data_IF_589490677893
#
_entry.id   IF_589490677893
#
_cell.length_a   1.000
_cell.length_b   1.000
_cell.length_c   1.000
_cell.angle_alpha   90.00
_cell.angle_beta   90.00
_cell.angle_gamma   90.00
#
_symmetry.space_group_name_H-M   'P 1'
#
loop_
_entity.id
_entity.type
_entity.pdbx_description
1 polymer ?
#
# COMPACT_ATOMS: atom_id res chain seq x y z
N UNK A 1 -17.86 -7.79 -21.68
CA UNK A 1 -16.36 -8.51 -21.74
C UNK A 1 -15.61 -7.99 -20.53
N UNK A 2 -15.25 -8.52 -19.89
CA UNK A 2 -14.35 -8.33 -18.94
C UNK A 2 -12.68 -8.40 -19.50
N UNK A 3 -12.42 -7.61 -19.25
CA UNK A 3 -10.59 -7.07 -19.70
C UNK A 3 -9.74 -8.22 -18.81
N UNK A 4 -9.21 -8.56 -19.30
CA UNK A 4 -8.28 -9.76 -18.44
C UNK A 4 -6.81 -9.23 -18.16
N UNK A 5 -7.01 -7.70 -18.28
CA UNK A 5 -5.47 -6.85 -17.49
C UNK A 5 -6.18 -5.51 -17.20
N UNK A 6 -5.67 -5.29 -15.82
CA UNK A 6 -5.78 -4.10 -15.31
C UNK A 6 -4.82 -2.77 -15.39
N UNK A 7 -5.30 -1.64 -15.65
CA UNK A 7 -3.83 -0.89 -15.81
C UNK A 7 -4.08 0.24 -14.85
N UNK A 8 -2.94 0.99 -14.36
CA UNK A 8 -3.18 1.57 -13.33
C UNK A 8 -1.51 2.93 -13.28
N UNK A 9 -2.27 3.61 -12.83
CA UNK A 9 -0.78 5.19 -13.10
C UNK A 9 -0.33 5.23 -11.83
N UNK A 10 1.02 5.12 -11.17
CA UNK A 10 1.58 5.46 -10.01
C UNK A 10 2.37 6.78 -9.66
N UNK A 11 1.92 7.63 -8.51
CA UNK A 11 2.10 8.59 -7.94
C UNK A 11 2.88 8.71 -6.67
N UNK A 12 4.18 9.67 -7.44
CA UNK A 12 4.55 10.09 -6.04
C UNK A 12 4.51 11.31 -5.68
N UNK A 13 3.98 12.24 -6.27
CA UNK A 13 3.94 13.49 -5.80
C UNK A 13 5.30 14.32 -5.89
N UNK A 14 6.20 13.75 -6.19
CA UNK A 14 7.63 14.40 -5.94
C UNK A 14 7.68 15.77 -6.91
N UNK A 15 8.41 16.64 -6.39
CA UNK A 15 8.58 18.23 -6.46
C UNK A 15 10.28 18.39 -6.64
N UNK A 16 11.15 17.75 -7.30
CA UNK A 16 12.48 17.86 -6.95
C UNK A 16 12.91 19.46 -7.58
N UNK A 17 14.11 19.60 -6.99
CA UNK A 17 14.72 20.97 -7.32
C UNK A 17 15.20 21.61 -8.53
N UNK A 18 14.58 22.20 -9.39
CA UNK A 18 14.30 22.97 -10.04
C UNK A 18 13.59 22.88 -10.96
N UNK A 19 12.33 21.95 -10.60
CA UNK A 19 10.70 21.68 -11.83
C UNK A 19 9.76 22.65 -11.70
N UNK A 20 10.65 24.09 -11.32
CA UNK A 20 10.28 25.54 -11.44
C UNK A 20 8.43 25.38 -10.86
N UNK A 21 8.43 24.51 -9.86
CA UNK A 21 6.97 24.60 -9.22
C UNK A 21 6.69 24.35 -8.09
N UNK A 22 6.00 25.24 -7.77
CA UNK A 22 5.55 25.51 -5.77
C UNK A 22 4.62 24.34 -5.52
N UNK A 23 5.05 23.88 -4.63
CA UNK A 23 4.76 22.77 -3.89
C UNK A 23 2.63 22.56 -4.36
N UNK A 24 2.36 23.76 -3.83
CA UNK A 24 0.84 23.78 -4.30
C UNK A 24 0.30 23.75 -5.92
N UNK A 25 0.77 24.42 -6.66
CA UNK A 25 1.09 24.06 -8.17
C UNK A 25 1.05 22.70 -8.72
N UNK A 26 2.35 22.08 -8.07
CA UNK A 26 2.28 20.39 -8.20
C UNK A 26 1.44 19.87 -7.79
N UNK A 27 0.63 19.93 -6.91
CA UNK A 27 -0.62 18.87 -6.33
C UNK A 27 -1.60 18.84 -7.49
N UNK A 28 -1.84 20.66 -7.43
CA UNK A 28 -3.05 21.32 -8.55
C UNK A 28 -2.59 20.35 -9.52
N UNK A 29 -1.49 20.31 -10.19
CA UNK A 29 -1.26 19.63 -11.92
C UNK A 29 -1.92 18.07 -11.67
N UNK A 30 -1.34 17.69 -10.51
CA UNK A 30 -1.03 15.86 -10.43
C UNK A 30 -2.60 15.30 -10.18
N UNK A 31 -3.45 16.17 -9.26
CA UNK A 31 -4.64 15.64 -9.15
C UNK A 31 -5.69 16.13 -10.54
N UNK A 32 -5.68 17.19 -11.47
CA UNK A 32 -5.68 17.05 -12.35
C UNK A 32 -5.71 15.78 -13.50
N UNK A 33 -4.14 15.80 -13.56
CA UNK A 33 -4.28 14.60 -14.16
C UNK A 33 -4.63 13.15 -13.91
N UNK A 34 -4.86 13.01 -12.60
CA UNK A 34 -5.24 12.26 -11.98
C UNK A 34 -7.00 11.82 -12.26
N UNK A 35 -7.50 12.86 -12.62
CA UNK A 35 -8.78 13.53 -13.33
C UNK A 35 -8.93 13.21 -14.29
N UNK A 36 -8.00 13.17 -14.87
CA UNK A 36 -7.91 12.93 -16.97
C UNK A 36 -7.67 11.56 -17.07
N UNK A 37 -6.75 10.59 -16.00
CA UNK A 37 -6.94 9.18 -15.76
C UNK A 37 -8.22 8.52 -15.41
N UNK A 38 -8.71 8.93 -14.85
CA UNK A 38 -10.25 8.60 -14.41
C UNK A 38 -11.17 9.01 -15.59
N UNK A 39 -11.30 9.71 -16.50
CA UNK A 39 -11.61 10.24 -17.39
C UNK A 39 -11.40 9.20 -18.72
N UNK A 40 -10.68 8.58 -18.63
CA UNK A 40 -9.99 8.04 -19.60
C UNK A 40 -10.29 6.31 -19.39
N UNK A 41 -10.87 6.06 -18.29
CA UNK A 41 -11.04 4.44 -17.86
C UNK A 41 -10.13 3.86 -17.58
N UNK A 42 -8.75 4.24 -16.99
CA UNK A 42 -8.09 3.44 -15.81
C UNK A 42 -8.59 2.66 -15.43
N UNK A 43 -7.91 1.84 -14.41
CA UNK A 43 -8.34 0.83 -13.34
C UNK A 43 -8.13 0.88 -12.26
N UNK A 44 -6.86 2.00 -12.30
CA UNK A 44 -6.33 2.00 -10.88
C UNK A 44 -5.18 3.65 -10.75
N UNK A 45 -5.46 4.24 -9.53
CA UNK A 45 -4.50 5.12 -9.42
C UNK A 45 -3.74 4.73 -8.30
N UNK A 46 -2.67 4.49 -8.08
CA UNK A 46 -1.37 4.02 -6.61
C UNK A 46 -1.04 5.67 -6.46
N UNK A 47 -0.77 5.64 -4.87
CA UNK A 47 0.36 6.19 -4.18
C UNK A 47 1.11 6.06 -3.37
N UNK A 48 2.68 6.16 -3.25
CA UNK A 48 3.59 5.94 -2.47
C UNK A 48 3.64 6.47 -1.24
N UNK A 49 4.05 6.01 -0.41
CA UNK A 49 4.49 6.62 0.62
C UNK A 49 6.15 6.80 1.10
N UNK A 50 6.76 7.80 1.36
CA UNK A 50 8.16 8.05 2.15
C UNK A 50 8.11 9.17 2.88
N UNK A 51 8.89 9.54 4.06
CA UNK A 51 8.78 10.16 4.65
C UNK A 51 10.51 11.33 4.55
N UNK A 52 10.39 12.32 5.26
CA UNK A 52 11.74 13.25 5.63
C UNK A 52 12.37 13.30 3.87
N UNK A 53 11.83 13.27 2.47
CA UNK A 53 12.49 13.43 1.48
C UNK A 53 12.52 14.90 0.84
N UNK A 54 13.50 15.62 0.65
CA UNK A 54 13.84 17.07 0.16
C UNK A 54 12.34 17.72 -0.70
N UNK A 55 12.03 16.60 -1.96
CA UNK A 55 11.48 16.78 -3.33
C UNK A 55 9.97 17.45 -2.72
N UNK A 56 9.52 16.64 -1.19
CA UNK A 56 8.15 16.52 -1.04
C UNK A 56 7.60 15.13 -1.62
N UNK A 57 8.63 14.18 -1.53
CA UNK A 57 7.52 12.65 -1.91
C UNK A 57 6.71 12.41 -0.99
N UNK A 58 5.22 11.66 -1.46
CA UNK A 58 4.31 12.22 -0.55
C UNK A 58 4.27 11.18 1.17
N UNK A 59 3.90 11.84 1.98
CA UNK A 59 4.39 11.64 3.03
C UNK A 59 2.84 11.54 4.07
N UNK A 60 1.84 11.82 3.46
CA UNK A 60 0.10 11.46 3.73
C UNK A 60 -0.32 11.07 2.90
N UNK A 61 -0.42 9.51 2.07
CA UNK A 61 -1.05 9.00 1.25
C UNK A 61 -2.53 8.90 1.57
N UNK A 62 -2.89 8.80 3.08
CA UNK A 62 -4.52 8.54 3.22
C UNK A 62 -5.22 10.06 2.75
N UNK A 63 -4.60 11.09 3.19
CA UNK A 63 -4.79 12.45 3.06
C UNK A 63 -5.19 12.98 1.68
N UNK A 64 -4.15 12.45 0.62
CA UNK A 64 -4.14 12.54 -0.96
C UNK A 64 -5.14 11.88 -1.25
N UNK A 65 -5.46 10.66 -0.76
CA UNK A 65 -6.58 9.62 -1.17
C UNK A 65 -7.88 9.72 -1.41
N UNK A 66 -7.80 11.14 0.08
CA UNK A 66 -9.10 11.55 0.43
C UNK A 66 -9.84 12.72 -1.05
N UNK A 67 -8.72 13.30 -1.38
CA UNK A 67 -9.02 14.41 -2.14
C UNK A 67 -8.85 13.59 -3.48
N UNK A 68 -8.12 12.74 -4.05
CA UNK A 68 -8.44 11.73 -4.90
C UNK A 68 -10.30 11.15 -4.90
N UNK A 69 -10.61 10.97 -3.85
CA UNK A 69 -11.68 10.10 -3.93
C UNK A 69 -12.65 11.38 -3.88
N UNK A 70 -12.72 12.17 -3.94
CA UNK A 70 -14.06 13.49 -3.98
C UNK A 70 -13.71 13.93 -5.63
N UNK A 71 -12.44 13.51 -6.24
CA UNK A 71 -12.48 14.46 -7.93
C UNK A 71 -12.39 13.78 -8.69
N UNK A 72 -13.03 11.95 -8.56
CA UNK A 72 -12.33 10.78 -9.39
C UNK A 72 -14.03 10.32 -9.00
N UNK A 73 -14.67 9.11 -10.00
CA UNK A 73 -15.94 8.67 -10.19
C UNK A 73 -15.72 6.84 -10.01
N UNK A 74 -14.37 6.64 -11.06
CA UNK A 74 -14.66 5.25 -11.25
C UNK A 74 -13.41 4.73 -10.67
N UNK A 75 -12.07 4.97 -10.97
CA UNK A 75 -10.62 4.63 -10.38
C UNK A 75 -10.56 4.11 -9.22
N UNK A 76 -9.66 2.95 -9.12
CA UNK A 76 -9.67 2.53 -7.59
C UNK A 76 -8.45 3.14 -7.77
N UNK A 77 -8.40 3.22 -5.69
CA UNK A 77 -7.05 4.66 -5.00
C UNK A 77 -6.87 3.63 -4.55
N UNK A 78 -5.49 3.09 -5.00
CA UNK A 78 -4.16 2.48 -4.35
C UNK A 78 -3.18 3.14 -3.67
N UNK A 79 -2.91 2.66 -2.07
CA UNK A 79 -1.36 2.75 -1.69
C UNK A 79 -0.65 1.58 -2.50
N UNK A 80 0.42 2.16 -2.47
CA UNK A 80 1.61 1.27 -3.46
C UNK A 80 2.80 1.58 -2.36
N UNK A 81 3.42 1.30 -1.46
CA UNK A 81 2.32 0.89 -0.12
C UNK A 81 2.08 2.19 1.37
N UNK A 82 1.35 1.85 1.79
CA UNK A 82 1.55 2.12 3.05
C UNK A 82 2.50 1.43 4.21
N UNK A 83 2.74 2.28 4.77
CA UNK A 83 4.18 2.04 5.52
C UNK A 83 3.36 2.14 7.05
N UNK A 84 2.92 0.51 7.44
CA UNK A 84 2.30 0.27 8.61
C UNK A 84 3.03 0.21 9.77
N UNK A 85 4.17 0.46 9.76
CA UNK A 85 5.12 0.07 10.82
C UNK A 85 4.97 1.63 11.67
N UNK A 86 4.62 2.41 10.90
CA UNK A 86 5.09 4.24 10.93
C UNK A 86 3.44 4.26 11.53
N UNK A 87 2.03 3.88 11.58
CA UNK A 87 1.10 3.85 11.15
C UNK A 87 0.67 3.53 13.17
N UNK A 88 -1.04 4.53 13.74
CA UNK A 88 -1.30 3.92 14.83
C UNK A 88 -2.49 2.79 14.40
N UNK A 89 -2.66 1.24 14.42
CA UNK A 89 -3.59 0.80 14.01
C UNK A 89 -5.18 1.05 13.94
N UNK A 90 -5.26 1.93 14.89
CA UNK A 90 -7.07 2.36 15.32
C UNK A 90 -7.25 3.28 14.23
N UNK A 91 -6.34 4.52 14.31
CA UNK A 91 -6.13 5.45 13.52
C UNK A 91 -6.50 5.26 12.05
N UNK A 92 -5.71 4.10 11.89
CA UNK A 92 -5.60 3.40 10.05
C UNK A 92 -6.83 2.60 9.88
N UNK A 93 -7.58 2.20 10.61
CA UNK A 93 -8.83 1.24 10.47
C UNK A 93 -9.79 2.86 10.50
N UNK A 94 -10.13 3.67 11.31
CA UNK A 94 -10.74 4.47 10.85
C UNK A 94 -10.63 5.53 9.89
N UNK A 95 -9.52 5.99 9.17
CA UNK A 95 -9.11 6.44 8.56
C UNK A 95 -9.68 5.81 6.96
N UNK A 96 -9.83 4.60 6.92
CA UNK A 96 -9.66 3.75 5.88
C UNK A 96 -11.47 3.21 5.82
N UNK A 97 -11.77 3.66 7.12
CA UNK A 97 -13.64 3.09 7.01
C UNK A 97 -13.67 4.66 6.09
N UNK A 98 -13.51 6.02 6.51
CA UNK A 98 -14.43 6.83 5.70
C UNK A 98 -13.78 6.85 4.67
N UNK A 99 -12.23 6.71 4.17
CA UNK A 99 -12.04 7.11 2.97
C UNK A 99 -12.79 6.13 2.01
N UNK A 100 -13.05 4.70 2.66
CA UNK A 100 -13.58 3.73 1.65
C UNK A 100 -15.46 4.57 1.50
N UNK A 101 -15.93 4.88 2.40
CA UNK A 101 -17.20 5.94 2.39
C UNK A 101 -17.26 7.14 1.65
N UNK A 102 -16.03 7.95 1.36
CA UNK A 102 -15.78 8.81 0.61
C UNK A 102 -15.68 8.59 -0.82
N UNK A 103 -14.67 7.14 -1.32
CA UNK A 103 -14.72 6.89 -2.79
C UNK A 103 -15.79 5.94 -3.29
N UNK A 104 -16.65 6.17 -2.17
CA UNK A 104 -17.86 5.11 -2.70
C UNK A 104 -17.20 3.28 -2.53
N UNK A 105 -16.20 2.85 -1.93
CA UNK A 105 -15.94 1.93 -2.04
C UNK A 105 -14.60 1.08 -2.96
N UNK A 106 -13.85 2.37 -3.85
CA UNK A 106 -13.27 1.95 -4.55
C UNK A 106 -11.51 2.28 -4.29
N UNK A 107 -11.25 2.63 -2.37
CA UNK A 107 -10.47 1.96 -1.71
C UNK A 107 -9.53 0.68 -1.70
N UNK A 108 -8.38 0.61 -2.28
CA UNK A 108 -7.44 -0.85 -1.99
C UNK A 108 -6.21 -0.15 -0.69
N UNK A 109 -5.96 -0.89 0.24
CA UNK A 109 -5.01 -0.74 0.87
C UNK A 109 -3.72 -1.76 0.39
N UNK A 110 -2.71 -1.11 -0.17
CA UNK A 110 -0.95 -2.26 -0.21
C UNK A 110 -1.00 -1.85 0.89
N UNK A 111 -0.28 -2.56 1.62
CA UNK A 111 0.76 -2.85 3.10
C UNK A 111 2.12 -3.10 2.63
N UNK A 112 2.61 -2.20 3.33
CA UNK A 112 4.35 -2.42 2.97
C UNK A 112 4.88 -2.11 4.58
N UNK A 113 6.52 -2.79 5.34
CA UNK A 113 6.98 -2.83 6.43
C UNK A 113 8.11 -1.50 5.73
N UNK A 114 8.28 -1.18 4.71
CA UNK A 114 9.23 -0.02 4.25
C UNK A 114 10.24 -0.90 4.28
N UNK A 115 11.76 0.15 4.32
CA UNK A 115 13.09 -0.26 4.48
C UNK A 115 14.31 0.62 4.59
N UNK A 116 13.51 2.44 4.48
CA UNK A 116 14.28 3.40 4.77
C UNK A 116 15.11 3.51 5.95
N UNK A 117 16.52 3.42 6.13
CA UNK A 117 16.57 3.43 7.24
C UNK A 117 16.69 4.91 8.51
N UNK A 118 17.02 5.89 7.86
CA UNK A 118 16.69 6.98 7.99
C UNK A 118 15.06 7.47 8.50
N UNK A 119 14.03 6.77 7.90
CA UNK A 119 12.77 7.40 7.84
C UNK A 119 12.34 6.63 9.53
N UNK A 120 13.02 5.17 9.97
CA UNK A 120 12.89 4.74 10.47
C UNK A 120 13.24 4.86 12.08
N UNK A 121 14.91 5.60 11.83
CA UNK A 121 15.44 6.44 13.01
C UNK A 121 14.46 7.81 13.29
N UNK A 122 14.01 8.62 12.02
CA UNK A 122 13.12 9.81 12.22
C UNK A 122 12.06 9.63 13.02
N UNK A 123 11.19 8.02 12.77
CA UNK A 123 9.98 7.69 13.89
C UNK A 123 10.58 7.20 14.98
N UNK A 124 11.81 7.10 15.11
CA UNK A 124 11.92 6.14 16.53
C UNK A 124 11.94 4.87 16.88
N UNK A 125 11.25 4.36 15.56
CA UNK A 125 11.56 2.67 15.36
C UNK A 125 12.69 1.76 15.25
N UNK A 126 12.63 1.06 15.70
CA UNK A 126 14.33 0.25 15.06
C UNK A 126 13.82 -1.15 13.85
N UNK A 127 14.28 -0.73 13.03
CA UNK A 127 14.26 -1.17 11.78
C UNK A 127 14.03 -2.59 11.86
N UNK A 128 14.24 -3.32 12.93
CA UNK A 128 14.50 -4.62 13.27
C UNK A 128 12.72 -4.91 13.64
N UNK A 129 11.88 -4.40 14.16
CA UNK A 129 10.69 -4.07 14.70
C UNK A 129 9.64 -4.20 13.34
N UNK A 130 9.93 -3.69 12.01
CA UNK A 130 8.91 -3.20 11.27
C UNK A 130 8.17 -4.80 10.83
N UNK A 131 8.72 -5.29 10.47
CA UNK A 131 7.81 -6.94 10.22
C UNK A 131 6.72 -7.08 11.77
N UNK A 132 7.13 -7.11 12.43
CA UNK A 132 6.16 -7.60 13.68
C UNK A 132 5.58 -6.27 13.89
N UNK A 133 5.60 -5.10 13.98
CA UNK A 133 4.90 -4.07 13.42
C UNK A 133 3.90 -4.19 12.43
N UNK A 134 4.06 -4.38 11.20
CA UNK A 134 3.32 -4.60 10.11
C UNK A 134 2.44 -5.99 10.58
N UNK A 135 2.40 -6.65 10.71
CA UNK A 135 1.53 -7.98 11.04
C UNK A 135 0.87 -7.76 12.25
N UNK A 136 1.60 -7.01 13.62
CA UNK A 136 0.24 -6.40 14.71
C UNK A 136 -0.67 -5.59 13.71
N UNK A 137 -0.42 -4.60 13.20
CA UNK A 137 -0.77 -2.95 12.46
C UNK A 137 -2.03 -4.00 11.53
N UNK A 138 -1.59 -5.28 11.09
CA UNK A 138 -2.50 -5.59 9.94
C UNK A 138 -3.62 -6.49 10.62
N UNK A 139 -3.17 -7.08 11.34
CA UNK A 139 -4.27 -8.00 12.38
C UNK A 139 -5.48 -7.03 13.06
N UNK A 140 -4.78 -6.28 13.92
CA UNK A 140 -6.06 -4.90 14.70
C UNK A 140 -6.53 -4.50 13.50
N UNK A 141 -6.44 -3.69 12.37
CA UNK A 141 -6.95 -3.26 11.06
C UNK A 141 -7.91 -4.40 10.92
N UNK A 142 -7.67 -5.61 10.48
CA UNK A 142 -8.38 -6.40 10.01
C UNK A 142 -10.03 -7.15 10.86
N UNK A 143 -9.29 -7.11 12.07
CA UNK A 143 -10.27 -7.09 13.68
C UNK A 143 -11.40 -6.30 13.57
N UNK A 144 -10.85 -5.15 13.69
CA UNK A 144 -11.57 -3.84 13.92
C UNK A 144 -12.40 -3.87 12.58
N UNK A 145 -12.50 -4.21 10.81
CA UNK A 145 -13.68 -3.91 10.38
C UNK A 145 -14.35 -5.23 10.38
N UNK A 146 -13.96 -6.18 10.80
CA UNK A 146 -14.75 -7.46 11.55
C UNK A 146 -15.33 -8.07 12.70
N UNK A 147 -15.02 -7.34 13.38
CA UNK A 147 -15.34 -8.00 15.33
C UNK A 147 -15.69 -6.29 15.70
N UNK A 148 -16.92 -6.62 16.20
CA UNK A 148 -17.42 -4.97 17.20
C UNK A 148 -16.78 -4.81 17.84
N UNK A 149 -16.17 -5.62 18.92
CA UNK A 149 -15.42 -5.61 19.68
C UNK A 149 -14.02 -6.06 20.32
N UNK A 150 -12.94 -5.75 20.97
CA UNK A 150 -11.86 -7.03 20.96
C UNK A 150 -10.77 -6.75 21.80
N UNK A 151 -10.11 -7.47 22.38
CA UNK A 151 -8.64 -6.95 23.44
C UNK A 151 -7.04 -7.06 22.57
N UNK A 152 -6.47 -6.36 22.31
CA UNK A 152 -5.13 -7.10 21.62
C UNK A 152 -4.21 -7.20 22.12
N UNK A 153 -3.39 -8.02 22.31
CA UNK A 153 -1.67 -8.09 23.15
C UNK A 153 -0.88 -8.71 22.85
N UNK A 154 -0.25 -7.60 21.58
CA UNK A 154 0.93 -7.73 20.84
C UNK A 154 1.88 -7.35 21.68
N UNK A 155 2.86 -7.44 20.91
CA UNK A 155 4.53 -6.91 21.26
C UNK A 155 4.45 -5.39 21.29
N UNK A 156 3.91 -4.47 19.97
CA UNK A 156 3.85 -3.52 19.99
C UNK A 156 2.63 -2.83 20.52
N UNK A 157 1.64 -3.19 20.55
CA UNK A 157 0.14 -2.93 20.75
C UNK A 157 -0.92 -3.62 21.88
N UNK A 158 -0.62 -2.67 22.39
CA UNK A 158 -1.83 -3.31 24.04
C UNK A 158 -2.89 -2.39 23.87
N UNK A 159 -3.81 -2.84 23.22
CA UNK A 159 -5.31 -2.13 23.04
C UNK A 159 -7.19 -2.84 23.40
N UNK A 160 -7.58 -2.09 24.11
CA UNK A 160 -8.89 -2.39 24.02
C UNK A 160 -10.13 -2.23 23.17
N UNK A 161 -10.47 -2.51 22.30
CA UNK A 161 -11.62 -2.08 21.28
C UNK A 161 -12.76 -2.10 21.60
N UNK A 162 -13.51 -1.16 21.41
CA UNK A 162 -14.99 -0.98 22.02
C UNK A 162 -15.64 -0.87 20.49
N UNK A 163 -16.99 -0.67 20.64
CA UNK A 163 -18.31 -0.37 19.96
C UNK A 163 -17.55 0.78 18.95
N UNK A 164 -17.72 1.28 18.05
CA UNK A 164 -18.10 2.48 17.17
C UNK A 164 -16.61 2.99 16.54
N UNK A 165 -16.05 1.94 16.09
CA UNK A 165 -14.81 2.08 15.34
C UNK A 165 -15.37 2.54 13.72
N UNK A 166 -16.25 2.53 13.54
CA UNK A 166 -16.73 2.66 11.96
C UNK A 166 -17.47 1.66 11.08
N UNK A 167 -17.65 1.36 10.42
CA UNK A 167 -18.56 0.66 9.32
C UNK A 167 -17.70 0.69 7.66
N UNK A 168 -17.53 -0.07 7.04
CA UNK A 168 -17.10 0.13 5.74
C UNK A 168 -18.37 -0.28 5.06
N UNK A 169 -18.88 -0.31 3.94
CA UNK A 169 -19.27 -0.07 3.22
C UNK A 169 -19.30 -1.68 2.57
N UNK A 170 -17.96 -2.48 2.69
CA UNK A 170 -17.48 -3.62 2.78
C UNK A 170 -17.58 -4.61 3.68
N UNK A 171 -18.48 -4.09 5.17
CA UNK A 171 -18.39 -4.59 5.97
C UNK A 171 -18.75 -6.26 6.09
N UNK A 172 -19.27 -6.99 4.89
CA UNK A 172 -19.21 -8.49 4.63
C UNK A 172 -18.18 -9.33 3.84
N UNK A 173 -17.16 -8.13 3.57
CA UNK A 173 -15.89 -8.20 2.49
C UNK A 173 -14.17 -8.23 2.85
N UNK A 174 -14.30 -6.65 3.44
CA UNK A 174 -12.85 -5.84 3.78
C UNK A 174 -12.65 -5.61 2.79
N UNK A 175 -11.49 -4.04 3.20
CA UNK A 175 -11.04 -3.65 1.96
C UNK A 175 -10.23 -4.93 1.47
N UNK A 176 -9.88 -5.60 1.68
CA UNK A 176 -8.87 -7.06 1.17
C UNK A 176 -9.12 -7.51 0.06
N UNK A 177 -9.49 -6.84 -0.88
CA UNK A 177 -8.98 -7.97 -2.23
C UNK A 177 -7.59 -8.58 -2.28
N UNK A 178 -8.26 -9.54 -2.03
CA UNK A 178 -6.72 -10.75 -2.39
C UNK A 178 -6.05 -10.60 -3.32
N UNK A 179 -4.90 -10.22 -3.80
CA UNK A 179 -4.25 -10.27 -5.10
C UNK A 179 -4.59 -12.02 -5.17
N UNK A 180 -4.99 -11.90 -6.47
CA UNK A 180 -4.51 -13.50 -7.52
C UNK A 180 -2.99 -14.23 -6.93
N UNK A 181 -3.56 -14.87 -6.21
CA UNK A 181 -2.06 -15.47 -5.77
C UNK A 181 -1.28 -15.89 -6.69
N UNK A 182 0.10 -15.11 -7.02
CA UNK A 182 0.52 -15.24 -7.71
C UNK A 182 0.84 -16.91 -7.79
N UNK A 183 0.40 -17.95 -8.78
CA UNK A 183 0.82 -19.09 -8.99
C UNK A 183 2.38 -19.43 -8.77
N UNK A 184 2.90 -19.84 -7.96
CA UNK A 184 3.97 -20.31 -7.25
C UNK A 184 4.60 -20.89 -8.39
N UNK A 185 5.89 -20.09 -8.79
CA UNK A 185 6.64 -20.59 -9.78
C UNK A 185 7.25 -21.48 -8.46
N UNK A 186 7.53 -22.33 -8.42
CA UNK A 186 8.45 -23.16 -8.24
C UNK A 186 10.17 -23.10 -8.24
N UNK A 187 10.56 -22.53 -7.52
CA UNK A 187 11.94 -22.07 -7.66
C UNK A 187 12.75 -23.78 -8.08
N UNK A 188 12.57 -23.44 -9.57
CA UNK A 188 13.76 -24.27 -10.36
C UNK A 188 15.13 -22.86 -10.91
N UNK A 189 16.05 -22.76 -10.07
CA UNK A 189 16.69 -21.07 -10.56
C UNK A 189 17.65 -22.22 -11.43
N UNK A 190 17.84 -20.85 -12.51
CA UNK A 190 18.75 -21.01 -13.95
C UNK A 190 20.24 -22.20 -13.68
N UNK A 191 19.89 -23.49 -13.93
CA UNK A 191 21.56 -23.60 -13.62
C UNK A 191 22.62 -23.03 -14.24
N UNK A 192 23.67 -22.94 -13.23
CA UNK A 192 24.81 -22.19 -13.70
C UNK A 192 25.51 -22.35 -14.86
N UNK A 193 26.42 -21.48 -16.04
CA UNK A 193 26.48 -21.90 -16.97
C UNK A 193 28.11 -22.80 -16.75
N UNK A 194 28.49 -23.29 -15.44
CA UNK A 194 29.43 -24.24 -15.24
C UNK A 194 29.46 -25.37 -15.40
N UNK A 195 28.17 -25.77 -15.25
CA UNK A 195 27.95 -26.88 -15.40
C UNK A 195 27.53 -27.73 -16.79
N UNK A 196 27.97 -26.47 -18.14
CA UNK A 196 28.01 -27.40 -19.06
C UNK A 196 28.89 -28.16 -19.57
N UNK A 197 30.40 -28.34 -19.07
CA UNK A 197 31.69 -28.41 -19.30
C UNK A 197 32.26 -30.03 -19.52
N UNK A 198 31.49 -30.71 -18.49
CA UNK A 198 31.62 -32.03 -18.75
C UNK A 198 31.53 -33.31 -19.39
N UNK A 199 32.14 -33.02 -20.02
CA UNK A 199 32.17 -34.39 -21.40
C UNK A 199 31.92 -35.64 -20.91
N UNK A 200 31.59 -36.86 -21.34
CA UNK A 200 31.05 -38.09 -21.19
C UNK A 200 32.52 -38.76 -20.82
N UNK A 201 32.60 -39.19 -19.55
CA UNK A 201 33.69 -40.07 -19.33
C UNK A 201 33.48 -41.59 -19.97
N UNK A 202 34.67 -42.29 -20.53
CA UNK A 202 34.75 -43.73 -20.94
C UNK A 202 34.09 -44.99 -19.80
N UNK A 203 33.37 -45.38 -20.55
CA UNK A 203 33.01 -46.85 -19.79
C UNK A 203 34.33 -47.88 -19.83
N UNK A 204 34.80 -47.98 -18.81
CA UNK A 204 35.76 -49.36 -18.60
C UNK A 204 34.71 -50.63 -17.57
N UNK A 205 34.97 -51.73 -18.50
CA UNK A 205 34.27 -52.91 -17.93
C UNK A 205 34.58 -53.36 -16.66
#
# INVERSE_FOLDING_TARGET
MSRSIRIGVLYGFRNPAGSGLSFPAMYARVLRQIELVDQLGFDHVWITEHHFVDDGYMPSPLVMSGAIAARTSTVAIGQDVMLLPFTNPVRLAEDLVVLDNLSNGRMMLGAGMGYVPSEFAAMGIARSERAQRMDETLEIVRRAFTEDEFDFHGTHFQLRMGRGHGRTRRAASGPFRRAPAAAGRSSSGPRSLADRARGPRPRRL
#
